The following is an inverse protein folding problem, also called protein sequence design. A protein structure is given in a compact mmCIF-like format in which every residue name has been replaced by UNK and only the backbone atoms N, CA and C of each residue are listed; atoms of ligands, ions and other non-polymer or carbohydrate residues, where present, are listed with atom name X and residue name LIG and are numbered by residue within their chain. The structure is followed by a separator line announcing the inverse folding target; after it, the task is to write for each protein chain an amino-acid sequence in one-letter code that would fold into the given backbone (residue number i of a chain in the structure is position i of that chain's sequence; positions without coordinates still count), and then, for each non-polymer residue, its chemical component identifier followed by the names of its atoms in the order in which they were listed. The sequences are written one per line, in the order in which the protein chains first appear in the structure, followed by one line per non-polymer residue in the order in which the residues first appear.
data_IF_336991766398
#
_entry.id   IF_336991766398
#
_cell.length_a   1.000
_cell.length_b   1.000
_cell.length_c   1.000
_cell.angle_alpha   90.00
_cell.angle_beta   90.00
_cell.angle_gamma   90.00
#
_symmetry.space_group_name_H-M   'P 1'
#
loop_
_entity.id
_entity.type
_entity.pdbx_description
1 polymer ?
#
# COMPACT_ATOMS: atom_id res chain seq x y z
N UNK A 1 14.55 -41.03 -4.87
CA UNK A 1 12.89 -40.49 -4.53
C UNK A 1 12.26 -41.65 -5.79
N UNK A 2 11.10 -42.07 -5.65
CA UNK A 2 10.47 -42.72 -6.55
C UNK A 2 9.47 -42.35 -7.51
N UNK A 3 9.40 -42.03 -8.76
CA UNK A 3 8.79 -42.28 -9.77
C UNK A 3 7.43 -41.36 -9.34
N UNK A 4 6.48 -42.07 -8.48
CA UNK A 4 5.36 -41.59 -7.75
C UNK A 4 5.84 -40.24 -7.29
N UNK A 5 6.45 -40.51 -6.24
CA UNK A 5 6.66 -39.20 -5.25
C UNK A 5 7.07 -38.08 -5.64
N UNK A 6 7.74 -38.20 -6.90
CA UNK A 6 8.31 -36.72 -7.95
C UNK A 6 7.13 -36.49 -8.37
N UNK A 7 5.81 -37.31 -9.20
CA UNK A 7 4.21 -37.05 -9.39
C UNK A 7 3.87 -36.41 -8.18
N UNK A 8 3.53 -36.45 -7.18
CA UNK A 8 3.03 -36.18 -5.87
C UNK A 8 3.41 -34.65 -5.17
N UNK A 9 4.63 -34.61 -5.60
CA UNK A 9 5.34 -33.07 -5.51
C UNK A 9 4.86 -32.08 -6.25
N UNK A 10 5.11 -32.50 -7.55
CA UNK A 10 4.64 -31.84 -8.71
C UNK A 10 2.76 -31.68 -9.04
N UNK A 11 1.95 -32.53 -8.37
CA UNK A 11 0.91 -32.29 -8.16
C UNK A 11 0.63 -31.63 -7.18
N UNK A 12 0.96 -31.54 -5.49
CA UNK A 12 1.02 -30.47 -4.89
C UNK A 12 1.41 -29.13 -4.92
N UNK A 13 2.36 -28.99 -6.15
CA UNK A 13 2.84 -27.63 -6.28
C UNK A 13 2.10 -27.57 -7.03
N UNK A 14 1.07 -27.82 -7.72
CA UNK A 14 0.33 -27.54 -8.88
C UNK A 14 -1.19 -27.39 -8.76
N UNK A 15 -1.35 -27.71 -7.09
CA UNK A 15 -2.52 -27.48 -6.55
C UNK A 15 -2.57 -26.40 -5.78
N UNK A 16 -1.13 -26.38 -5.38
CA UNK A 16 -0.75 -25.02 -4.94
C UNK A 16 -1.72 -23.58 -5.42
N UNK A 17 -1.21 -23.23 -6.88
CA UNK A 17 -1.34 -22.33 -7.60
C UNK A 17 -2.70 -22.13 -7.93
N UNK A 18 -3.54 -22.82 -7.75
CA UNK A 18 -5.21 -22.54 -7.91
C UNK A 18 -5.38 -22.22 -6.19
N UNK A 19 -4.57 -21.91 -5.27
CA UNK A 19 -4.97 -21.80 -4.30
C UNK A 19 -5.73 -22.59 -2.83
N UNK A 20 -6.20 -22.09 -1.63
CA UNK A 20 -6.91 -23.11 -1.09
C UNK A 20 -8.14 -22.47 -0.74
N UNK A 21 -9.01 -23.42 -0.07
CA UNK A 21 -10.61 -22.68 0.47
C UNK A 21 -11.24 -23.20 -0.44
N UNK A 22 -12.39 -22.32 0.06
CA UNK A 22 -13.76 -22.06 -1.06
C UNK A 22 -13.35 -20.61 -1.64
N UNK A 23 -13.47 -21.05 -3.50
CA UNK A 23 -13.63 -19.60 -4.17
C UNK A 23 -14.20 -18.60 -4.12
N UNK A 24 -13.85 -17.81 -3.88
CA UNK A 24 -15.13 -16.43 -3.95
C UNK A 24 -16.30 -16.35 -5.10
N UNK A 25 -17.54 -16.27 -4.36
CA UNK A 25 -18.54 -16.41 -5.52
C UNK A 25 -18.87 -14.82 -6.17
N UNK A 26 -19.62 -14.60 -7.01
CA UNK A 26 -19.71 -13.15 -7.16
C UNK A 26 -21.04 -12.54 -7.06
N UNK A 27 -21.67 -13.02 -6.00
CA UNK A 27 -23.14 -12.71 -5.31
C UNK A 27 -22.58 -11.35 -4.73
N UNK A 28 -21.42 -11.02 -3.93
CA UNK A 28 -20.86 -10.27 -3.52
C UNK A 28 -20.25 -8.84 -4.57
N UNK A 29 -20.30 -9.03 -5.24
CA UNK A 29 -20.13 -8.08 -6.38
C UNK A 29 -21.21 -7.83 -7.47
N UNK A 30 -22.58 -8.04 -6.90
CA UNK A 30 -23.70 -8.35 -7.75
C UNK A 30 -24.68 -7.17 -6.90
N UNK A 31 -24.44 -5.46 -7.05
CA UNK A 31 -25.51 -5.27 -6.10
C UNK A 31 -26.49 -4.11 -6.94
N UNK A 32 -26.83 -5.40 -8.54
CA UNK A 32 -28.01 -5.14 -9.10
C UNK A 32 -29.27 -4.99 -8.76
N UNK A 33 -29.72 -5.53 -7.89
CA UNK A 33 -31.01 -5.68 -6.87
C UNK A 33 -31.11 -4.02 -6.02
N UNK A 34 -30.14 -3.87 -4.75
CA UNK A 34 -30.40 -2.11 -4.42
C UNK A 34 -30.57 -1.30 -5.42
N UNK A 35 -29.72 -1.06 -6.86
CA UNK A 35 -29.40 -0.37 -7.73
C UNK A 35 -30.73 -0.07 -8.29
N UNK A 36 -31.27 -1.57 -8.81
CA UNK A 36 -32.86 -1.50 -9.16
C UNK A 36 -33.58 -0.06 -8.73
N UNK A 37 -33.96 -0.40 -7.31
CA UNK A 37 -34.52 -0.43 -6.25
C UNK A 37 -34.44 1.57 -6.07
N UNK A 38 -32.88 1.93 -6.29
CA UNK A 38 -32.81 3.40 -6.57
C UNK A 38 -33.13 3.96 -7.78
N UNK A 39 -33.20 3.27 -9.08
CA UNK A 39 -33.32 3.45 -10.04
C UNK A 39 -34.94 3.67 -10.21
N UNK A 40 -35.74 2.89 -9.63
CA UNK A 40 -37.07 3.44 -9.09
C UNK A 40 -37.59 4.04 -8.35
N UNK A 41 -37.04 4.28 -7.25
CA UNK A 41 -37.08 5.59 -6.84
C UNK A 41 -36.78 6.77 -7.19
N UNK A 42 -35.96 7.14 -7.98
CA UNK A 42 -35.12 8.07 -9.02
C UNK A 42 -36.19 8.47 -9.42
N UNK A 43 -36.55 7.25 -10.64
CA UNK A 43 -37.95 7.37 -11.81
C UNK A 43 -38.95 7.97 -11.05
N UNK A 44 -39.55 7.04 -9.60
CA UNK A 44 -41.17 8.29 -9.56
C UNK A 44 -40.47 9.89 -8.77
N UNK A 45 -38.96 10.26 -8.56
CA UNK A 45 -39.39 11.66 -8.43
C UNK A 45 -39.67 12.30 -9.87
N UNK A 46 -39.74 12.07 -10.97
CA UNK A 46 -40.32 12.81 -12.41
C UNK A 46 -41.15 13.13 -12.24
N UNK A 47 -40.88 14.99 -12.42
CA UNK A 47 -42.52 15.90 -12.56
C UNK A 47 -43.99 15.00 -13.01
N UNK A 48 -44.64 15.44 -12.14
CA UNK A 48 -45.88 14.91 -12.06
C UNK A 48 -46.95 15.72 -13.44
N UNK A 49 -48.42 15.71 -13.68
CA UNK A 49 -48.98 16.50 -14.48
C UNK A 49 -48.84 17.69 -13.98
N UNK A 50 -48.83 18.17 -12.37
CA UNK A 50 -48.82 18.96 -11.91
C UNK A 50 -47.58 20.11 -11.82
N UNK A 51 -46.51 19.99 -12.47
CA UNK A 51 -45.18 20.65 -12.35
C UNK A 51 -44.90 20.78 -13.96
N UNK A 52 -45.08 21.75 -14.48
CA UNK A 52 -44.81 22.14 -15.70
C UNK A 52 -44.00 23.26 -15.82
N UNK A 53 -43.03 23.54 -17.25
CA UNK A 53 -42.46 24.45 -17.98
C UNK A 53 -40.90 23.92 -17.79
N UNK A 54 -40.24 24.75 -18.57
CA UNK A 54 -39.06 24.57 -18.12
C UNK A 54 -38.04 24.04 -17.38
N UNK A 55 -38.34 24.28 -16.13
CA UNK A 55 -37.63 23.42 -14.90
C UNK A 55 -38.18 22.25 -14.52
N UNK A 56 -39.13 22.07 -15.14
CA UNK A 56 -39.82 21.11 -14.84
C UNK A 56 -39.40 19.87 -16.23
N UNK A 57 -38.64 20.43 -17.31
CA UNK A 57 -38.29 19.70 -18.33
C UNK A 57 -36.78 19.60 -17.95
N UNK A 58 -36.16 20.24 -17.63
CA UNK A 58 -34.73 20.66 -17.34
C UNK A 58 -34.40 19.19 -16.10
N UNK A 59 -35.51 19.52 -14.96
CA UNK A 59 -35.56 18.30 -14.00
C UNK A 59 -36.02 16.84 -14.52
N UNK A 60 -36.53 16.41 -14.94
CA UNK A 60 -37.38 15.06 -16.01
C UNK A 60 -36.27 15.21 -16.88
N UNK A 61 -35.61 15.70 -17.65
CA UNK A 61 -33.80 15.25 -18.00
C UNK A 61 -32.81 14.75 -17.27
N UNK A 62 -32.63 15.50 -16.16
CA UNK A 62 -31.25 15.13 -15.10
C UNK A 62 -31.95 13.76 -14.51
N UNK A 63 -33.09 13.67 -13.92
CA UNK A 63 -33.66 12.58 -13.53
C UNK A 63 -34.17 10.97 -14.29
N UNK A 64 -34.44 11.27 -15.65
CA UNK A 64 -33.79 10.50 -16.92
C UNK A 64 -32.38 9.98 -16.71
N UNK A 65 -31.44 10.84 -16.95
CA UNK A 65 -30.24 10.33 -17.15
C UNK A 65 -29.98 10.18 -15.81
N UNK A 66 -30.21 10.32 -14.65
CA UNK A 66 -29.68 9.35 -13.47
C UNK A 66 -30.16 8.45 -13.58
N UNK A 67 -31.58 8.10 -13.52
CA UNK A 67 -32.07 6.85 -13.59
C UNK A 67 -31.40 5.79 -14.67
N UNK A 68 -30.72 6.13 -15.94
CA UNK A 68 -30.26 5.79 -16.79
C UNK A 68 -29.02 5.47 -16.54
N UNK A 69 -28.09 6.26 -15.76
CA UNK A 69 -26.53 5.57 -15.12
C UNK A 69 -26.72 4.83 -13.92
N UNK A 70 -27.99 5.07 -12.95
CA UNK A 70 -27.81 3.63 -12.22
C UNK A 70 -28.37 2.33 -12.78
N UNK A 71 -29.16 2.45 -13.74
CA UNK A 71 -29.11 1.29 -14.74
C UNK A 71 -28.01 0.41 -15.35
N UNK A 72 -27.31 1.60 -15.90
CA UNK A 72 -25.95 1.38 -16.30
C UNK A 72 -24.94 0.32 -15.76
N UNK A 73 -25.48 0.91 -14.21
CA UNK A 73 -24.10 0.73 -12.71
C UNK A 73 -24.75 -0.62 -12.64
N UNK A 74 -26.55 -1.13 -12.72
CA UNK A 74 -26.70 -2.51 -12.21
C UNK A 74 -26.41 -3.61 -13.26
N UNK A 75 -26.49 -3.10 -14.75
CA UNK A 75 -26.19 -4.22 -15.58
C UNK A 75 -24.68 -4.49 -15.09
N UNK A 76 -23.26 -3.87 -15.23
CA UNK A 76 -22.03 -4.12 -15.24
C UNK A 76 -22.27 -4.54 -13.80
N UNK A 77 -22.28 -4.53 -12.46
CA UNK A 77 -22.76 -5.16 -11.05
C UNK A 77 -22.81 -6.67 -11.76
N UNK A 78 -23.72 -6.91 -12.24
CA UNK A 78 -24.51 -8.36 -12.38
C UNK A 78 -23.91 -9.24 -12.95
N UNK A 79 -22.53 -8.08 -14.37
CA UNK A 79 -21.44 -9.16 -15.11
C UNK A 79 -20.38 -9.20 -14.55
N UNK A 80 -20.19 -8.33 -13.39
CA UNK A 80 -19.01 -8.47 -12.77
C UNK A 80 -19.35 -9.51 -12.37
N UNK A 81 -20.07 -9.54 -10.85
CA UNK A 81 -20.46 -11.12 -10.67
C UNK A 81 -20.41 -12.30 -11.23
N UNK A 82 -21.08 -12.33 -12.47
CA UNK A 82 -21.03 -13.43 -13.53
C UNK A 82 -19.73 -13.91 -13.65
N UNK A 83 -18.83 -12.93 -13.63
CA UNK A 83 -17.25 -13.13 -14.18
C UNK A 83 -16.72 -13.60 -13.30
N UNK A 84 -17.00 -13.34 -11.75
CA UNK A 84 -16.30 -13.67 -10.78
C UNK A 84 -16.50 -15.21 -10.15
N UNK A 85 -18.09 -15.68 -10.64
CA UNK A 85 -18.56 -16.81 -10.48
C UNK A 85 -17.83 -17.64 -11.34
N UNK A 86 -17.52 -17.18 -12.78
CA UNK A 86 -16.44 -18.07 -13.56
C UNK A 86 -15.47 -18.00 -13.00
N UNK A 87 -14.82 -17.41 -12.32
CA UNK A 87 -13.32 -17.72 -12.22
C UNK A 87 -13.33 -18.49 -11.20
N UNK A 88 -14.21 -18.39 -9.68
CA UNK A 88 -14.37 -19.16 -9.27
C UNK A 88 -14.77 -20.67 -9.34
N UNK A 89 -15.80 -21.08 -10.36
CA UNK A 89 -15.99 -22.49 -11.45
C UNK A 89 -14.63 -22.99 -11.79
N UNK A 90 -13.26 -21.84 -12.52
CA UNK A 90 -12.33 -22.44 -13.23
C UNK A 90 -11.58 -22.70 -12.23
N UNK A 91 -11.03 -22.13 -10.97
CA UNK A 91 -10.51 -22.78 -9.82
C UNK A 91 -10.87 -24.22 -9.20
N UNK A 92 -12.23 -24.34 -9.08
CA UNK A 92 -12.97 -25.26 -8.64
C UNK A 92 -12.91 -26.35 -9.52
N UNK A 93 -13.31 -26.68 -11.04
CA UNK A 93 -13.05 -27.31 -12.02
C UNK A 93 -11.27 -28.15 -11.81
N UNK A 94 -10.85 -27.04 -12.03
CA UNK A 94 -9.04 -27.34 -12.05
C UNK A 94 -9.02 -28.50 -10.72
N UNK A 95 -8.96 -27.90 -9.53
CA UNK A 95 -8.46 -28.45 -8.15
C UNK A 95 -9.76 -29.73 -8.25
N UNK A 96 -10.68 -29.80 -8.83
CA UNK A 96 -11.16 -31.63 -9.39
C UNK A 96 -10.41 -32.63 -10.26
N UNK A 97 -10.18 -31.61 -11.19
CA UNK A 97 -9.53 -32.39 -12.50
C UNK A 97 -7.97 -33.08 -11.84
N UNK A 98 -7.38 -31.93 -11.25
CA UNK A 98 -5.90 -32.44 -10.16
C UNK A 98 -6.37 -33.39 -9.31
N UNK A 99 -7.49 -33.56 -8.67
CA UNK A 99 -7.51 -34.65 -7.75
C UNK A 99 -7.80 -36.24 -8.58
N UNK A 100 -8.53 -35.69 -9.81
CA UNK A 100 -8.49 -36.74 -10.44
C UNK A 100 -7.97 -37.65 -10.94
N UNK A 101 -6.71 -36.88 -11.53
CA UNK A 101 -5.35 -37.24 -12.18
C UNK A 101 -4.92 -37.73 -10.57
N UNK A 102 -4.57 -37.29 -10.00
CA UNK A 102 -4.12 -38.14 -8.57
C UNK A 102 -4.68 -39.37 -8.29
N UNK A 103 -5.94 -39.34 -8.39
CA UNK A 103 -6.54 -40.90 -8.14
C UNK A 103 -6.41 -41.53 -8.50
N UNK A 104 -5.94 -41.34 -10.60
CA UNK A 104 -5.84 -42.18 -11.31
C UNK A 104 -4.55 -42.55 -11.30
N UNK A 105 -3.31 -42.04 -11.16
CA UNK A 105 -1.81 -42.51 -11.13
C UNK A 105 -1.34 -43.31 -9.80
N UNK A 106 -2.27 -42.90 -8.53
CA UNK A 106 -2.46 -43.49 -6.88
C UNK A 106 -2.26 -45.06 -7.23
N UNK A 107 -3.78 -45.05 -8.24
CA UNK A 107 -4.50 -46.65 -8.71
C UNK A 107 -3.64 -47.20 -9.71
N UNK A 108 -2.75 -46.87 -10.12
CA UNK A 108 -2.49 -47.31 -11.38
C UNK A 108 -0.90 -47.71 -10.37
N UNK A 109 -0.03 -47.13 -9.36
CA UNK A 109 1.08 -47.34 -8.34
C UNK A 109 0.04 -48.88 -7.61
N UNK A 110 -0.59 -48.82 -7.23
CA UNK A 110 -1.65 -49.65 -6.28
C UNK A 110 -1.45 -50.67 -7.13
N UNK A 111 -1.79 -50.82 -8.42
CA UNK A 111 -1.48 -52.16 -9.43
C UNK A 111 -0.42 -52.87 -9.25
N UNK A 112 1.04 -52.40 -9.03
CA UNK A 112 2.40 -52.91 -9.16
C UNK A 112 3.07 -53.23 -8.41
N UNK A 113 3.51 -54.16 -8.44
CA UNK A 113 4.73 -54.78 -7.29
C UNK A 113 5.75 -53.05 -6.66
N UNK A 114 5.74 -52.85 -5.41
CA UNK A 114 6.75 -51.93 -4.97
C UNK A 114 8.53 -52.22 -5.25
N UNK A 115 8.73 -52.67 -6.32
CA UNK A 115 10.04 -53.11 -6.92
C UNK A 115 10.53 -51.74 -8.00
N UNK A 116 11.74 -52.23 -8.55
CA UNK A 116 12.43 -52.20 -9.61
C UNK A 116 11.78 -52.43 -10.83
N UNK A 117 11.19 -53.53 -10.97
CA UNK A 117 10.56 -53.39 -11.88
C UNK A 117 8.97 -53.29 -12.07
N UNK A 118 8.52 -53.08 -10.90
CA UNK A 118 6.72 -52.04 -10.79
C UNK A 118 7.26 -50.93 -11.23
N UNK A 119 8.21 -50.09 -10.56
CA UNK A 119 8.87 -48.49 -11.13
C UNK A 119 8.61 -48.46 -12.37
N UNK A 120 9.58 -49.45 -13.38
CA UNK A 120 9.37 -49.12 -14.71
C UNK A 120 8.06 -49.04 -15.70
N UNK A 121 7.26 -50.26 -15.18
CA UNK A 121 5.59 -50.13 -15.02
C UNK A 121 5.14 -48.66 -15.12
N UNK A 122 5.54 -47.93 -14.25
CA UNK A 122 4.97 -46.82 -13.63
C UNK A 122 5.08 -45.53 -13.91
N UNK A 123 6.43 -45.42 -14.94
CA UNK A 123 7.08 -44.13 -15.59
C UNK A 123 5.92 -43.60 -16.79
N UNK A 124 5.59 -44.64 -17.34
CA UNK A 124 4.47 -44.35 -18.34
C UNK A 124 3.19 -43.60 -18.32
N UNK A 125 2.65 -43.87 -17.12
CA UNK A 125 1.63 -43.96 -16.22
C UNK A 125 1.82 -42.02 -15.75
N UNK A 126 3.04 -41.80 -14.89
CA UNK A 126 3.75 -40.74 -14.44
C UNK A 126 4.03 -39.76 -15.23
N UNK A 127 4.45 -39.88 -16.40
CA UNK A 127 4.85 -39.15 -17.41
C UNK A 127 3.52 -38.41 -17.92
N UNK A 128 2.13 -39.38 -18.43
CA UNK A 128 0.95 -38.72 -18.79
C UNK A 128 0.12 -37.84 -17.60
N UNK A 129 0.43 -38.52 -16.92
CA UNK A 129 -0.22 -37.66 -15.25
C UNK A 129 0.47 -36.35 -15.22
N UNK A 130 1.94 -36.08 -15.84
CA UNK A 130 2.19 -34.81 -15.29
C UNK A 130 1.66 -33.96 -16.65
N UNK A 131 1.73 -34.39 -17.75
CA UNK A 131 1.39 -33.52 -19.17
C UNK A 131 -0.15 -33.46 -18.83
N UNK A 132 -1.01 -33.96 -18.30
CA UNK A 132 -2.62 -34.00 -17.84
C UNK A 132 -2.47 -32.46 -17.03
N UNK A 133 -1.56 -32.97 -16.14
CA UNK A 133 -1.62 -31.50 -14.89
C UNK A 133 -1.36 -30.36 -15.70
N UNK A 134 -0.19 -30.32 -16.41
CA UNK A 134 0.10 -28.66 -16.91
C UNK A 134 -0.65 -28.69 -17.73
N UNK A 135 -1.70 -29.60 -19.02
CA UNK A 135 -2.90 -29.03 -19.49
C UNK A 135 -3.91 -28.82 -18.66
N UNK A 136 -4.08 -29.28 -17.16
CA UNK A 136 -5.04 -28.55 -16.45
C UNK A 136 -4.59 -27.23 -16.43
N UNK A 137 -3.45 -26.90 -16.09
CA UNK A 137 -2.80 -25.42 -15.68
C UNK A 137 -2.77 -24.89 -16.57
N UNK A 138 -2.35 -24.87 -17.92
CA UNK A 138 -3.05 -24.52 -19.27
C UNK A 138 -4.36 -23.67 -19.51
N UNK A 139 -4.83 -24.83 -19.53
CA UNK A 139 -6.50 -24.60 -19.45
C UNK A 139 -7.36 -23.35 -18.56
N UNK A 140 -6.64 -23.77 -17.20
CA UNK A 140 -6.89 -22.97 -16.35
C UNK A 140 -6.62 -21.28 -16.75
N UNK A 141 -5.41 -21.36 -16.98
CA UNK A 141 -4.77 -19.91 -17.23
C UNK A 141 -5.52 -18.93 -18.20
N UNK A 142 -5.29 -20.13 -19.32
CA UNK A 142 -6.37 -19.51 -21.03
C UNK A 142 -7.83 -19.02 -20.15
N UNK A 143 -8.25 -20.10 -19.82
CA UNK A 143 -10.01 -19.22 -19.07
C UNK A 143 -9.67 -18.08 -17.74
N UNK A 144 -8.74 -18.05 -17.13
CA UNK A 144 -8.64 -16.95 -16.24
C UNK A 144 -8.19 -15.44 -17.02
N UNK A 145 -7.42 -15.44 -17.91
CA UNK A 145 -6.85 -14.56 -18.98
C UNK A 145 -8.32 -14.02 -19.69
N UNK A 146 -9.00 -14.98 -20.26
CA UNK A 146 -10.24 -14.52 -20.74
C UNK A 146 -11.67 -14.00 -19.60
N UNK A 147 -11.52 -14.29 -18.60
CA UNK A 147 -11.97 -13.88 -17.27
C UNK A 147 -11.61 -12.07 -17.24
N UNK A 148 -10.46 -11.99 -17.23
CA UNK A 148 -9.78 -11.32 -16.88
C UNK A 148 -9.42 -10.12 -18.05
N UNK A 149 -10.06 -10.64 -19.13
CA UNK A 149 -10.22 -9.92 -20.40
C UNK A 149 -11.17 -8.82 -20.08
N UNK A 150 -12.40 -9.71 -20.16
CA UNK A 150 -13.86 -9.16 -19.64
C UNK A 150 -14.16 -8.71 -18.55
N UNK A 151 -13.83 -8.98 -17.50
CA UNK A 151 -13.50 -7.88 -16.14
C UNK A 151 -12.81 -6.25 -16.70
N UNK A 152 -11.92 -6.39 -17.91
CA UNK A 152 -11.40 -4.97 -17.78
C UNK A 152 -12.21 -4.06 -18.89
N UNK A 153 -13.38 -5.04 -19.91
CA UNK A 153 -13.95 -4.27 -20.58
C UNK A 153 -14.94 -4.06 -19.98
N UNK A 154 -15.32 -4.78 -18.69
CA UNK A 154 -16.57 -3.94 -17.46
C UNK A 154 -16.11 -2.70 -17.10
N UNK A 155 -14.69 -2.81 -16.47
CA UNK A 155 -14.40 -1.87 -16.37
C UNK A 155 -14.33 -0.37 -16.81
N UNK A 156 -13.88 -0.56 -18.16
CA UNK A 156 -14.16 0.62 -19.21
C UNK A 156 -15.39 1.02 -19.59
N UNK A 157 -16.64 0.11 -19.28
CA UNK A 157 -18.33 0.35 -19.41
C UNK A 157 -18.74 1.27 -18.36
N UNK A 158 -17.76 1.06 -16.89
CA UNK A 158 -18.02 1.93 -15.55
C UNK A 158 -17.07 3.24 -15.59
N UNK A 159 -16.04 3.35 -16.24
CA UNK A 159 -15.18 4.62 -16.32
C UNK A 159 -16.04 5.63 -17.12
N UNK A 160 -16.95 4.61 -18.34
CA UNK A 160 -17.73 5.52 -19.65
C UNK A 160 -19.39 6.33 -19.13
N UNK A 161 -19.37 5.29 -17.82
CA UNK A 161 -20.86 6.26 -16.67
C UNK A 161 -20.25 7.43 -15.96
N UNK A 162 -19.13 7.32 -15.25
CA UNK A 162 -18.84 8.41 -14.38
C UNK A 162 -18.13 9.86 -15.08
N UNK A 163 -17.63 9.68 -16.55
CA UNK A 163 -17.31 10.54 -17.28
C UNK A 163 -18.17 11.32 -17.76
N UNK A 164 -19.38 10.92 -17.71
CA UNK A 164 -20.62 11.47 -18.48
C UNK A 164 -21.56 12.23 -17.44
N UNK A 165 -20.85 12.02 -16.12
CA UNK A 165 -21.78 12.71 -14.68
C UNK A 165 -20.81 14.06 -14.41
N UNK A 166 -19.31 13.66 -14.62
CA UNK A 166 -18.03 15.16 -14.41
C UNK A 166 -18.32 16.14 -14.74
N UNK A 167 -18.94 15.93 -16.17
CA UNK A 167 -18.53 17.37 -17.24
C UNK A 167 -19.82 17.85 -16.79
N UNK A 168 -20.97 17.75 -15.88
CA UNK A 168 -21.67 18.56 -15.56
C UNK A 168 -21.59 19.66 -14.61
N UNK A 169 -20.78 19.57 -13.44
CA UNK A 169 -20.57 19.74 -12.33
C UNK A 169 -19.72 20.92 -11.55
N UNK A 170 -19.12 21.61 -13.05
CA UNK A 170 -17.80 22.58 -12.32
C UNK A 170 -19.17 24.05 -11.82
N UNK A 171 -19.13 24.32 -10.52
CA UNK A 171 -18.94 25.73 -10.29
C UNK A 171 -17.60 26.05 -8.62
N UNK A 172 -17.27 27.29 -9.03
CA UNK A 172 -16.10 27.17 -8.35
C UNK A 172 -16.20 27.56 -6.79
N UNK A 173 -15.24 27.39 -5.95
CA UNK A 173 -15.42 28.29 -4.87
C UNK A 173 -13.61 28.63 -3.79
N UNK A 174 -13.01 29.83 -4.38
CA UNK A 174 -11.75 30.01 -3.71
C UNK A 174 -11.73 30.52 -2.08
N UNK A 175 -11.10 29.91 -1.11
CA UNK A 175 -10.19 30.53 -0.37
C UNK A 175 -9.47 30.16 0.67
N UNK A 176 -8.15 30.08 1.30
CA UNK A 176 -8.06 29.06 2.41
C UNK A 176 -6.32 29.50 2.53
N UNK A 177 -5.61 30.91 3.09
CA UNK A 177 -4.45 31.26 3.29
C UNK A 177 -4.18 30.83 4.90
N UNK A 178 -3.33 30.64 5.45
CA UNK A 178 -2.77 30.25 7.21
C UNK A 178 -2.23 31.45 6.94
N UNK A 179 -2.01 31.96 8.75
CA UNK A 179 -1.12 32.94 9.40
C UNK A 179 -0.15 32.02 10.21
N UNK A 180 0.69 33.17 11.14
CA UNK A 180 1.76 32.23 11.79
C UNK A 180 1.91 31.40 12.90
N UNK A 181 2.60 31.28 13.49
CA UNK A 181 2.91 29.99 14.50
C UNK A 181 3.32 30.42 16.20
N UNK A 182 2.58 30.08 16.94
CA UNK A 182 3.14 30.20 18.54
C UNK A 182 3.95 29.57 19.18
N UNK A 183 4.59 29.90 20.05
CA UNK A 183 5.80 28.89 21.30
C UNK A 183 5.56 27.33 21.06
N UNK A 184 6.53 27.23 21.00
CA UNK A 184 6.63 24.98 21.44
C UNK A 184 6.37 25.09 22.98
N UNK A 185 5.44 23.99 23.68
CA UNK A 185 5.27 23.45 24.86
C UNK A 185 6.61 22.32 24.83
N UNK A 186 7.29 22.08 26.47
CA UNK A 186 7.87 20.69 26.97
C UNK A 186 7.40 19.09 26.44
N UNK A 187 7.71 18.70 25.62
CA UNK A 187 7.60 17.38 25.69
C UNK A 187 7.60 16.11 26.81
N UNK A 188 7.40 14.92 26.42
CA UNK A 188 7.24 14.26 27.95
C UNK A 188 8.89 13.56 28.36
N UNK A 189 9.92 13.71 27.68
CA UNK A 189 11.19 13.92 27.70
C UNK A 189 12.03 15.45 28.36
N UNK A 190 11.19 16.13 28.27
CA UNK A 190 12.29 18.07 28.60
C UNK A 190 12.61 18.18 26.80
N UNK A 191 12.89 17.61 26.07
CA UNK A 191 12.63 17.74 24.91
C UNK A 191 12.09 18.87 23.75
N UNK A 192 11.45 19.94 23.13
CA UNK A 192 10.54 19.97 22.77
C UNK A 192 9.79 19.26 21.56
N UNK A 193 8.90 19.40 21.85
CA UNK A 193 7.99 18.25 20.26
C UNK A 193 8.88 19.02 18.89
N UNK A 194 9.23 18.27 17.94
CA UNK A 194 9.24 18.50 16.50
C UNK A 194 8.08 20.05 16.04
N UNK A 195 8.33 20.53 15.40
CA UNK A 195 7.50 21.71 14.57
C UNK A 195 6.28 20.86 14.36
N UNK A 196 4.98 21.29 14.07
CA UNK A 196 4.06 20.58 13.20
C UNK A 196 4.39 20.01 11.87
N UNK A 197 4.25 19.40 11.17
CA UNK A 197 4.22 18.57 10.33
C UNK A 197 3.13 18.50 9.12
N UNK A 198 3.73 18.83 7.58
CA UNK A 198 2.50 18.44 7.22
C UNK A 198 3.15 17.89 5.90
N UNK A 199 1.95 17.09 4.97
CA UNK A 199 2.61 16.39 3.89
C UNK A 199 2.62 17.24 2.69
N UNK A 200 3.64 16.95 2.16
CA UNK A 200 4.35 17.27 0.80
C UNK A 200 2.97 17.10 -0.52
N UNK A 201 2.31 16.56 -0.08
CA UNK A 201 1.28 16.18 -1.53
C UNK A 201 -0.11 15.71 -1.02
N UNK A 202 -0.58 15.32 -1.97
CA UNK A 202 -2.27 15.03 -1.40
C UNK A 202 -2.76 13.68 -1.49
N UNK A 203 -1.08 12.90 -1.65
CA UNK A 203 -1.41 10.98 -1.91
C UNK A 203 -2.14 10.58 -3.79
N UNK A 204 -2.42 9.55 -3.43
CA UNK A 204 -3.15 8.76 -4.59
C UNK A 204 -4.85 9.25 -4.85
N UNK A 205 -5.31 10.34 -4.46
CA UNK A 205 -6.77 9.84 -4.07
C UNK A 205 -7.50 9.92 -2.45
N UNK A 206 -8.71 10.20 -3.17
CA UNK A 206 -9.57 9.25 -1.68
C UNK A 206 -9.64 8.68 -1.40
N UNK A 207 -9.82 7.70 -0.19
CA UNK A 207 -9.58 6.40 -0.08
C UNK A 207 -11.07 5.53 -0.20
N UNK A 208 -11.27 4.31 -0.79
CA UNK A 208 -12.77 4.04 -1.57
C UNK A 208 -12.94 5.24 -2.72
N UNK A 209 -12.68 5.82 -2.99
CA UNK A 209 -13.18 6.72 -3.89
C UNK A 209 -13.05 6.14 -5.50
N UNK A 210 -12.62 4.98 -5.88
CA UNK A 210 -12.71 4.37 -7.01
C UNK A 210 -13.76 3.25 -6.71
N UNK A 211 -14.76 3.62 -7.74
CA UNK A 211 -15.98 2.94 -7.95
C UNK A 211 -15.89 1.35 -7.52
N UNK A 212 -16.51 0.63 -6.73
CA UNK A 212 -16.21 -0.69 -6.69
C UNK A 212 -16.11 -1.76 -7.63
N UNK A 213 -17.02 -1.08 -8.77
CA UNK A 213 -16.61 -1.79 -9.52
C UNK A 213 -15.45 -2.12 -10.65
N UNK A 214 -14.29 -1.09 -10.09
CA UNK A 214 -13.34 -0.36 -10.92
C UNK A 214 -11.95 -1.63 -10.41
N UNK A 215 -12.39 -2.22 -9.01
CA UNK A 215 -11.35 -2.89 -7.75
C UNK A 215 -11.26 -4.68 -8.23
N UNK A 216 -11.43 -5.07 -9.60
CA UNK A 216 -11.84 -6.07 -9.91
C UNK A 216 -10.40 -6.80 -10.19
N UNK A 217 -9.45 -5.63 -10.68
CA UNK A 217 -7.97 -5.82 -11.46
C UNK A 217 -7.02 -5.93 -10.17
N UNK A 218 -7.59 -4.56 -9.53
CA UNK A 218 -7.22 -4.31 -8.00
C UNK A 218 -6.97 -5.80 -6.72
N UNK A 219 -8.07 -5.99 -6.87
CA UNK A 219 -7.79 -7.34 -5.79
C UNK A 219 -7.20 -8.61 -6.07
N UNK A 220 -6.81 -8.52 -7.34
CA UNK A 220 -6.30 -9.68 -8.44
C UNK A 220 -4.72 -9.57 -7.71
N UNK A 221 -4.52 -7.89 -7.95
CA UNK A 221 -3.17 -7.29 -7.74
C UNK A 221 -2.57 -7.68 -6.53
N UNK A 222 -3.56 -6.75 -5.48
CA UNK A 222 -3.29 -7.15 -4.04
C UNK A 222 -3.11 -8.22 -3.44
N UNK A 223 -3.57 -9.45 -3.84
CA UNK A 223 -3.69 -11.03 -3.71
C UNK A 223 -1.73 -11.37 -4.16
N UNK A 224 -1.66 -10.55 -5.57
CA UNK A 224 -0.13 -11.19 -5.86
C UNK A 224 0.96 -10.75 -5.27
N UNK A 225 0.34 -9.35 -4.77
CA UNK A 225 2.07 -8.08 -3.82
C UNK A 225 1.83 -9.17 -2.50
N UNK A 226 0.97 -9.30 -1.82
CA UNK A 226 0.46 -10.36 -0.79
C UNK A 226 1.61 -11.62 -0.62
N UNK A 227 0.66 -12.24 -1.76
CA UNK A 227 1.45 -13.73 -2.49
C UNK A 227 3.33 -13.49 -2.33
N UNK A 228 3.52 -12.01 -2.75
CA UNK A 228 5.25 -11.90 -3.19
C UNK A 228 5.88 -11.09 -1.95
N UNK A 229 5.13 -10.60 -1.01
CA UNK A 229 5.43 -10.16 0.34
C UNK A 229 6.69 -11.32 1.23
N UNK A 230 6.67 -12.48 1.42
CA UNK A 230 7.63 -13.31 1.61
C UNK A 230 9.34 -12.93 0.88
N UNK A 231 9.07 -13.03 -0.51
CA UNK A 231 10.29 -13.36 -1.24
C UNK A 231 10.79 -11.62 -1.27
N UNK A 232 10.06 -10.55 -0.70
CA UNK A 232 10.23 -9.17 -0.64
C UNK A 232 10.78 -9.09 0.59
N UNK A 233 10.53 -9.57 1.53
CA UNK A 233 10.90 -9.79 3.13
C UNK A 233 12.22 -10.41 2.96
N UNK A 234 12.75 -11.09 2.14
CA UNK A 234 14.10 -11.97 1.83
C UNK A 234 15.18 -10.98 2.24
N UNK A 235 14.75 -9.93 1.15
CA UNK A 235 15.81 -8.97 0.40
C UNK A 235 16.08 -7.42 0.89
N UNK A 236 14.85 -7.17 1.31
CA UNK A 236 14.30 -5.69 1.96
C UNK A 236 13.05 -6.07 2.93
N UNK A 237 13.55 -6.50 4.02
CA UNK A 237 12.70 -6.14 4.99
C UNK A 237 12.13 -5.30 5.41
N UNK A 238 12.15 -4.13 5.21
CA UNK A 238 11.96 -2.32 5.26
C UNK A 238 11.08 -2.59 4.68
N UNK A 239 11.18 -2.53 3.47
CA UNK A 239 10.07 -2.66 2.24
C UNK A 239 8.72 -2.96 2.61
N UNK A 240 9.11 -4.99 2.75
CA UNK A 240 8.12 -5.14 2.98
C UNK A 240 7.44 -5.21 4.38
N UNK A 241 7.92 -4.83 5.43
CA UNK A 241 6.86 -4.77 6.39
C UNK A 241 5.83 -3.10 6.35
N UNK A 242 6.49 -2.07 5.64
CA UNK A 242 5.65 -0.72 5.38
C UNK A 242 4.46 -1.40 4.80
N UNK A 243 5.15 -2.21 3.10
CA UNK A 243 3.86 -2.38 1.99
C UNK A 243 2.89 -3.57 2.96
N UNK A 244 3.69 -4.25 3.61
CA UNK A 244 2.61 -5.44 4.68
C UNK A 244 1.16 -4.27 5.47
N UNK A 245 1.84 -2.92 6.14
CA UNK A 245 1.14 -2.00 6.87
C UNK A 245 -0.19 -1.45 6.04
N UNK A 246 0.27 -0.91 5.04
CA UNK A 246 -0.45 -0.02 3.39
C UNK A 246 -1.68 -1.23 3.11
N UNK A 247 -1.06 -2.43 3.09
CA UNK A 247 -1.88 -3.44 2.39
C UNK A 247 -3.18 -4.27 3.72
N UNK A 248 -2.76 -3.80 4.63
CA UNK A 248 -3.59 -4.20 6.39
C UNK A 248 -4.86 -3.06 5.71
N UNK A 249 -5.05 -1.81 5.18
CA UNK A 249 -5.83 -0.98 4.92
C UNK A 249 -6.15 -0.66 5.90
N UNK A 250 -5.50 -0.23 7.24
CA UNK A 250 -6.03 0.34 8.26
C UNK A 250 -6.11 2.12 8.66
N UNK A 251 -4.78 2.32 7.80
CA UNK A 251 -4.22 4.06 7.47
C UNK A 251 -3.64 4.49 8.71
N UNK A 252 -3.74 3.06 9.86
CA UNK A 252 -3.06 3.62 11.08
C UNK A 252 -1.40 4.83 10.73
N UNK A 253 -1.15 5.69 11.89
CA UNK A 253 -0.20 5.74 11.91
C UNK A 253 0.86 4.75 11.79
N UNK A 254 2.00 5.09 11.32
CA UNK A 254 2.72 3.86 11.76
C UNK A 254 4.25 4.72 12.10
N UNK A 255 4.38 4.15 13.35
CA UNK A 255 6.15 4.29 14.13
C UNK A 255 7.25 3.61 13.82
N UNK A 256 8.07 4.23 13.13
CA UNK A 256 9.15 4.25 12.51
C UNK A 256 10.59 4.21 13.63
N UNK A 257 11.18 2.71 13.55
CA UNK A 257 12.20 2.69 14.14
C UNK A 257 13.47 3.72 13.62
N UNK A 258 13.45 4.88 14.01
CA UNK A 258 14.37 5.81 13.76
C UNK A 258 16.14 5.43 13.88
N UNK A 259 16.59 4.80 15.60
CA UNK A 259 17.43 4.02 15.49
C UNK A 259 17.85 3.06 14.91
N UNK A 260 17.34 2.02 13.91
CA UNK A 260 17.50 1.31 13.09
C UNK A 260 18.11 2.03 11.88
N UNK A 261 16.92 3.04 11.59
CA UNK A 261 17.47 3.65 10.40
C UNK A 261 18.55 4.31 10.66
N UNK A 262 18.81 5.30 11.54
CA UNK A 262 20.34 6.25 11.47
C UNK A 262 21.51 4.69 11.40
N UNK A 263 21.34 3.59 12.44
CA UNK A 263 22.09 2.67 12.27
C UNK A 263 22.55 1.89 10.99
N UNK A 264 21.68 1.77 10.12
CA UNK A 264 22.01 1.33 8.75
C UNK A 264 21.92 2.40 7.36
N UNK A 265 22.00 3.74 7.68
CA UNK A 265 22.05 4.85 7.36
C UNK A 265 23.03 5.64 7.77
N UNK A 266 24.74 5.42 7.76
CA UNK A 266 25.57 6.32 8.32
C UNK A 266 25.36 7.87 7.81
N UNK A 267 25.02 8.10 6.74
CA UNK A 267 25.13 9.33 6.35
C UNK A 267 23.87 10.22 6.32
N UNK A 268 22.94 9.44 7.20
CA UNK A 268 21.77 10.22 8.02
C UNK A 268 21.25 10.31 9.32
N UNK A 269 22.55 9.48 9.76
CA UNK A 269 23.37 9.76 11.21
C UNK A 269 23.90 11.06 11.21
N UNK A 270 25.12 11.49 10.72
CA UNK A 270 26.11 12.14 10.24
C UNK A 270 25.16 13.98 9.86
N UNK A 271 23.84 13.61 9.17
CA UNK A 271 23.23 14.40 9.01
C UNK A 271 22.26 15.22 10.44
N UNK A 272 21.85 14.53 11.04
CA UNK A 272 20.83 14.28 12.33
C UNK A 272 22.22 14.83 13.16
N UNK A 273 23.23 14.61 12.89
CA UNK A 273 24.51 15.05 13.88
C UNK A 273 25.31 16.80 13.44
N UNK A 274 24.90 17.02 12.66
CA UNK A 274 25.24 17.97 12.26
C UNK A 274 23.81 19.16 12.55
N UNK A 275 22.99 18.73 12.03
CA UNK A 275 21.68 19.65 12.90
C UNK A 275 21.55 19.99 14.07
N UNK A 276 22.03 19.20 15.15
CA UNK A 276 22.38 19.39 16.57
C UNK A 276 23.57 20.02 16.89
N UNK A 277 24.66 20.09 16.16
CA UNK A 277 25.71 20.57 16.36
C UNK A 277 25.57 21.77 15.80
N UNK A 278 25.11 22.32 14.97
CA UNK A 278 24.43 23.59 14.30
C UNK A 278 24.16 24.20 15.55
N UNK A 279 22.79 23.94 16.11
CA UNK A 279 22.17 24.72 17.13
C UNK A 279 23.10 24.32 18.37
N UNK A 280 23.82 23.39 19.03
CA UNK A 280 24.64 23.25 20.19
C UNK A 280 25.80 24.95 19.75
N UNK A 281 26.36 24.86 18.72
CA UNK A 281 26.99 25.68 18.32
C UNK A 281 26.73 27.41 18.43
N UNK A 282 25.25 27.69 18.09
CA UNK A 282 24.86 28.85 17.82
C UNK A 282 24.25 29.50 19.62
N UNK A 283 23.98 28.39 20.38
CA UNK A 283 23.88 28.36 22.08
C UNK A 283 25.09 28.49 22.33
N UNK A 284 26.03 27.92 22.31
CA UNK A 284 27.03 28.46 22.55
C UNK A 284 27.63 29.97 22.56
N UNK A 285 27.48 30.65 21.48
CA UNK A 285 27.97 31.53 20.97
C UNK A 285 27.38 32.81 22.03
N UNK A 286 25.64 32.12 22.14
CA UNK A 286 24.77 33.18 22.53
C UNK A 286 25.25 33.37 24.14
N UNK A 287 25.18 32.02 24.58
CA UNK A 287 25.85 31.62 26.20
C UNK A 287 27.22 32.37 26.12
N UNK A 288 28.37 32.36 25.62
CA UNK A 288 29.56 33.16 25.39
C UNK A 288 29.16 35.28 25.31
N UNK A 289 28.11 35.39 24.21
CA UNK A 289 28.31 36.38 24.33
C UNK A 289 27.30 37.67 25.25
N UNK A 290 26.62 36.83 25.81
CA UNK A 290 25.52 37.56 27.17
C UNK A 290 26.23 37.11 28.44
N UNK A 291 27.29 36.47 28.67
CA UNK A 291 27.74 35.83 30.06
C UNK A 291 26.21 34.85 30.78
N UNK A 292 25.40 34.31 30.05
CA UNK A 292 24.59 33.72 30.22
C UNK A 292 24.89 31.88 30.66
N UNK A 293 25.54 31.29 31.75
CA UNK A 293 26.09 30.00 31.63
C UNK A 293 24.94 29.65 32.87
N UNK A 294 24.72 27.94 32.30
CA UNK A 294 24.27 26.88 33.81
C UNK A 294 22.71 26.88 33.40
N UNK A 295 22.41 27.70 32.82
CA UNK A 295 20.78 27.53 32.39
C UNK A 295 20.26 26.69 30.84
N UNK A 296 19.56 25.71 30.71
CA UNK A 296 19.30 24.28 29.89
C UNK A 296 18.92 25.77 29.30
N UNK A 297 19.21 25.26 27.09
CA UNK A 297 18.12 25.86 26.71
C UNK A 297 17.85 25.00 25.65
N UNK A 298 16.50 25.05 25.38
CA UNK A 298 15.52 24.14 24.26
C UNK A 298 15.95 24.92 23.12
N UNK A 299 16.04 23.89 21.71
CA UNK A 299 15.55 24.10 20.67
C UNK A 299 15.17 22.80 19.90
N UNK A 300 14.66 23.56 18.67
CA UNK A 300 14.35 22.84 17.52
C UNK A 300 14.15 23.18 16.34
N UNK A 301 14.70 22.03 15.29
CA UNK A 301 15.29 22.41 13.69
C UNK A 301 13.71 22.71 13.05
N UNK A 302 13.19 23.53 11.58
CA UNK A 302 12.14 22.90 10.94
C UNK A 302 12.55 21.33 10.65
N UNK A 303 12.01 20.93 9.78
CA UNK A 303 11.98 19.93 8.81
C UNK A 303 12.64 19.66 7.45
N UNK A 304 13.52 19.05 7.00
CA UNK A 304 14.33 19.22 6.29
C UNK A 304 13.83 17.65 5.48
N UNK A 305 14.08 17.56 4.01
CA UNK A 305 13.77 16.51 3.61
C UNK A 305 15.20 15.82 3.18
N UNK A 306 15.01 14.50 3.66
CA UNK A 306 16.35 13.77 3.66
C UNK A 306 15.53 11.81 2.55
N UNK A 307 16.32 12.11 1.51
CA UNK A 307 16.47 11.27 0.30
C UNK A 307 17.34 10.04 0.12
N UNK A 308 16.46 9.23 0.39
CA UNK A 308 17.54 7.58 0.59
C UNK A 308 18.46 7.38 -0.83
N UNK A 309 19.54 7.16 -0.71
CA UNK A 309 20.80 6.39 -1.72
C UNK A 309 19.87 5.18 -2.10
N UNK A 310 19.49 4.99 -3.57
CA UNK A 310 18.53 3.74 -3.93
C UNK A 310 19.58 2.66 -4.11
N UNK A 311 21.19 2.86 -4.26
CA UNK A 311 21.91 2.17 -4.43
C UNK A 311 22.74 1.29 -3.67
N UNK A 312 22.91 2.84 -2.35
CA UNK A 312 23.25 2.66 -0.76
C UNK A 312 22.73 1.93 0.23
N UNK A 313 21.02 2.30 0.19
CA UNK A 313 20.31 1.95 0.87
C UNK A 313 19.04 1.12 0.32
N UNK A 314 19.30 0.31 -1.21
CA UNK A 314 18.24 -0.28 -1.67
C UNK A 314 16.52 -0.84 -0.80
N UNK A 315 17.46 -0.96 0.32
CA UNK A 315 15.91 -1.54 1.21
C UNK A 315 15.01 -0.14 1.73
N UNK A 316 15.72 1.12 2.53
CA UNK A 316 15.49 2.05 3.23
C UNK A 316 14.57 2.87 1.74
N UNK A 317 15.45 2.50 0.84
CA UNK A 317 14.94 3.68 -0.23
C UNK A 317 13.55 2.84 -0.68
N UNK A 318 13.23 1.58 -0.86
CA UNK A 318 12.22 1.12 -1.28
C UNK A 318 10.72 1.30 -0.32
N UNK A 319 11.45 0.98 1.04
CA UNK A 319 10.63 1.28 1.97
C UNK A 319 10.06 2.74 1.98
N UNK A 320 10.32 4.13 2.13
CA UNK A 320 9.79 5.48 2.24
C UNK A 320 10.74 6.48 0.92
N UNK A 321 11.73 5.56 0.71
CA UNK A 321 12.19 6.81 -0.69
C UNK A 321 13.08 7.94 -0.20
N UNK A 322 12.08 8.79 0.90
CA UNK A 322 12.75 9.95 1.51
C UNK A 322 11.87 9.82 2.74
N UNK A 323 12.45 11.12 4.14
CA UNK A 323 12.10 11.31 4.77
C UNK A 323 11.81 12.53 5.17
N UNK A 324 11.35 13.33 5.76
CA UNK A 324 11.53 15.21 6.44
C UNK A 324 12.20 14.34 7.85
N UNK A 325 13.35 15.27 8.36
CA UNK A 325 13.99 14.97 9.67
C UNK A 325 13.65 16.17 10.44
N UNK A 326 13.84 16.55 11.73
CA UNK A 326 13.78 17.31 12.68
C UNK A 326 14.85 17.22 13.57
N UNK A 327 15.36 17.79 14.21
CA UNK A 327 16.22 17.73 15.56
C UNK A 327 15.41 18.50 16.65
N UNK A 328 15.60 17.99 17.96
CA UNK A 328 15.35 18.83 19.04
C UNK A 328 16.07 18.39 19.96
N UNK A 329 16.58 19.24 21.04
CA UNK A 329 17.31 19.16 22.29
C UNK A 329 16.99 19.99 23.01
N UNK A 330 18.03 19.97 24.09
CA UNK A 330 18.14 20.83 25.53
C UNK A 330 19.88 21.01 25.77
N UNK A 331 20.33 22.29 25.59
CA UNK A 331 21.97 22.51 25.94
C UNK A 331 21.76 23.43 27.07
N UNK A 332 23.14 22.76 28.17
CA UNK A 332 23.48 23.53 29.28
C UNK A 332 24.75 23.72 29.00
N UNK A 333 25.29 25.33 28.55
CA UNK A 333 26.31 25.59 28.68
C UNK A 333 27.19 25.87 29.73
N UNK A 334 28.17 25.49 30.36
CA UNK A 334 29.38 26.09 31.34
C UNK A 334 30.13 26.66 30.80
N UNK A 335 30.41 27.66 31.76
CA UNK A 335 31.48 28.32 31.20
C UNK A 335 33.29 27.61 31.76
N UNK A 336 34.31 28.31 30.89
CA UNK A 336 35.38 27.60 30.67
C UNK A 336 36.13 27.26 31.77
N UNK A 337 36.83 26.33 31.89
CA UNK A 337 37.29 25.99 33.25
C UNK A 337 38.96 26.99 33.27
N UNK A 338 38.89 27.52 32.54
CA UNK A 338 40.22 28.24 32.47
C UNK A 338 40.04 29.86 31.91
N UNK A 339 40.02 31.00 32.55
CA UNK A 339 39.36 32.73 31.27
C UNK A 339 40.17 31.97 29.95
N UNK A 340 38.73 32.47 28.78
CA UNK A 340 39.73 32.18 27.46
C UNK A 340 39.82 31.04 26.58
N UNK A 341 39.40 29.81 27.84
CA UNK A 341 39.24 28.54 27.28
C UNK A 341 38.03 28.32 26.23
N UNK A 342 37.79 27.10 26.10
CA UNK A 342 36.59 26.83 25.15
C UNK A 342 35.16 26.34 26.48
N UNK A 343 34.49 26.34 26.32
CA UNK A 343 33.52 26.42 26.94
C UNK A 343 33.17 24.82 26.69
N UNK A 344 32.01 23.98 28.07
CA UNK A 344 31.72 22.99 28.03
C UNK A 344 30.00 22.96 27.99
N UNK A 345 30.10 21.40 27.23
CA UNK A 345 28.10 21.68 27.24
C UNK A 345 27.90 20.21 27.45
N UNK A 346 26.69 20.35 27.93
CA UNK A 346 25.68 18.99 28.27
C UNK A 346 24.63 19.16 27.46
N UNK A 347 24.48 18.17 26.71
CA UNK A 347 23.74 18.15 25.32
C UNK A 347 22.90 17.02 25.66
N UNK A 348 21.32 16.99 25.44
CA UNK A 348 20.40 15.82 25.28
C UNK A 348 19.37 16.46 24.03
N UNK A 349 19.86 15.20 23.18
CA UNK A 349 19.36 15.59 22.01
C UNK A 349 18.38 14.22 21.23
N UNK A 350 17.34 14.72 19.99
CA UNK A 350 17.22 13.45 19.33
C UNK A 350 16.50 13.77 18.07
N UNK A 351 16.57 13.26 17.10
CA UNK A 351 16.24 13.10 15.91
C UNK A 351 14.79 12.31 15.48
N UNK A 352 13.73 13.59 14.96
CA UNK A 352 12.77 13.06 14.59
C UNK A 352 12.31 12.48 13.25
N UNK A 353 11.62 11.98 12.53
CA UNK A 353 11.30 11.96 11.24
C UNK A 353 9.78 11.60 10.84
N UNK A 354 9.60 11.93 9.88
CA UNK A 354 7.97 12.62 9.55
C UNK A 354 7.98 12.03 8.02
N UNK A 355 7.24 11.43 7.44
CA UNK A 355 6.26 11.20 6.08
C UNK A 355 5.14 10.76 5.87
N UNK A 356 4.38 10.74 4.45
CA UNK A 356 3.71 10.03 3.98
C UNK A 356 3.67 9.01 3.65
N UNK A 357 3.46 7.79 3.81
CA UNK A 357 3.08 6.71 3.12
C UNK A 357 2.06 6.80 1.76
N UNK A 358 3.04 7.07 0.89
CA UNK A 358 1.71 7.15 -0.61
C UNK A 358 2.39 7.06 -1.42
N UNK A 359 1.77 6.47 -3.08
CA UNK A 359 2.15 6.29 -3.91
C UNK A 359 1.65 7.27 -5.09
N UNK A 360 2.71 8.06 -5.84
CA UNK A 360 2.40 8.86 -6.48
C UNK A 360 2.61 8.29 -7.87
N UNK A 361 1.26 8.52 -9.05
CA UNK A 361 1.61 8.17 -10.47
C UNK A 361 2.83 8.47 -10.97
N UNK A 362 3.50 7.70 -11.50
CA UNK A 362 4.86 7.79 -12.31
C UNK A 362 6.17 7.17 -12.71
N UNK A 363 6.16 6.14 -11.37
CA UNK A 363 7.75 4.78 -11.12
C UNK A 363 7.15 3.84 -11.40
N UNK A 364 7.99 2.67 -11.38
CA UNK A 364 7.68 1.37 -11.18
C UNK A 364 8.89 0.49 -10.69
N UNK A 365 8.32 -0.32 -10.15
CA UNK A 365 9.43 -1.01 -9.06
C UNK A 365 9.31 -2.89 -9.54
N UNK A 366 10.65 -3.21 -10.24
CA UNK A 366 10.54 -4.88 -10.75
C UNK A 366 10.81 -5.54 -10.03
N UNK A 367 10.41 -6.65 -9.30
CA UNK A 367 10.52 -7.78 -8.38
C UNK A 367 10.42 -8.90 -8.90
N UNK A 368 11.58 -9.49 -10.22
CA UNK A 368 11.57 -10.47 -10.40
C UNK A 368 10.44 -10.50 -11.28
N UNK A 369 9.71 -11.75 -11.57
CA UNK A 369 8.69 -11.69 -12.92
C UNK A 369 7.53 -10.78 -12.84
N UNK A 370 7.41 -10.43 -11.45
CA UNK A 370 6.37 -9.01 -10.43
C UNK A 370 6.57 -7.71 -11.05
N UNK A 371 5.64 -7.05 -11.94
CA UNK A 371 6.21 -5.58 -11.70
C UNK A 371 5.65 -4.76 -10.84
N UNK A 372 5.24 -4.75 -9.77
CA UNK A 372 5.25 -3.00 -9.18
C UNK A 372 4.77 -1.81 -9.61
N UNK A 373 3.41 -1.28 -10.59
CA UNK A 373 3.64 0.02 -10.48
C UNK A 373 3.23 1.11 -9.64
N UNK A 374 3.34 2.10 -9.27
CA UNK A 374 2.83 3.01 -8.30
C UNK A 374 1.31 3.66 -8.65
N UNK A 375 1.25 3.42 -10.11
CA UNK A 375 -0.54 3.51 -10.32
C UNK A 375 -1.63 2.47 -9.98
N UNK A 376 -0.63 0.85 -10.25
CA UNK A 376 -1.57 -0.20 -9.50
C UNK A 376 -1.52 -0.29 -7.75
N UNK A 377 -0.40 0.44 -7.16
CA UNK A 377 -0.43 0.84 -5.85
C UNK A 377 -1.55 1.95 -5.09
N UNK A 378 -1.41 2.79 -5.92
CA UNK A 378 -2.21 4.03 -6.08
C UNK A 378 -3.85 3.51 -5.93
N UNK A 379 -3.96 2.92 -7.15
CA UNK A 379 -5.06 1.43 -7.54
C UNK A 379 -5.65 1.57 -5.97
N UNK A 380 -4.79 0.92 -5.36
CA UNK A 380 -5.33 -0.04 -3.66
C UNK A 380 -6.22 0.93 -2.97
N UNK A 381 -5.19 2.19 -2.87
CA UNK A 381 -5.84 3.52 -2.12
C UNK A 381 -7.24 4.13 -2.53
N UNK A 382 -7.50 3.77 -3.69
CA UNK A 382 -9.00 4.81 -4.41
C UNK A 382 -10.06 3.27 -4.49
N UNK A 383 -8.94 2.04 -4.39
CA UNK A 383 -10.09 0.84 -4.23
C UNK A 383 -10.69 0.39 -2.77
N UNK A 384 -9.86 1.49 -1.69
CA UNK A 384 -10.22 1.19 -0.43
C UNK A 384 -10.06 -0.25 -0.20
N UNK A 385 -8.83 -0.75 -0.36
CA UNK A 385 -8.25 -1.79 -0.37
C UNK A 385 -6.74 -1.77 0.41
N UNK A 386 -6.12 -0.86 0.16
CA UNK A 386 -4.83 -0.62 0.82
C UNK A 386 -5.38 0.92 1.53
N UNK A 387 -3.86 1.32 2.44
CA UNK A 387 -4.73 2.83 3.25
C UNK A 387 -3.51 3.01 3.45
N UNK A 388 -3.12 4.53 2.41
CA UNK A 388 -1.93 5.31 3.06
C UNK A 388 -2.05 5.67 4.44
N UNK A 389 -0.60 6.18 4.81
CA UNK A 389 -0.85 6.40 6.47
C UNK A 389 0.37 7.26 6.69
N UNK A 390 0.54 7.89 7.62
CA UNK A 390 1.51 8.35 8.54
C UNK A 390 2.37 8.32 8.96
N UNK A 391 3.52 8.46 8.40
CA UNK A 391 4.94 7.94 8.99
C UNK A 391 5.64 8.72 10.22
N UNK A 392 5.49 8.52 11.72
CA UNK A 392 6.60 9.43 12.20
C UNK A 392 7.49 8.12 13.64
N UNK A 393 8.45 8.80 13.33
CA UNK A 393 9.41 8.59 14.82
C UNK A 393 9.99 9.53 15.64
N UNK A 394 11.07 8.78 16.53
CA UNK A 394 12.15 9.43 17.07
C UNK A 394 13.01 8.59 17.37
N UNK A 395 13.84 8.84 17.39
CA UNK A 395 15.56 8.27 17.54
C UNK A 395 15.28 8.20 19.46
N UNK A 396 16.13 7.19 20.33
CA UNK A 396 16.10 7.45 21.56
C UNK A 396 16.74 8.79 21.78
N UNK A 397 16.88 9.35 22.94
CA UNK A 397 17.60 10.85 23.15
C UNK A 397 19.14 10.16 23.83
N UNK A 398 20.01 10.83 22.55
CA UNK A 398 21.23 11.15 22.46
C UNK A 398 22.21 12.16 23.95
N UNK A 399 22.82 11.54 24.64
CA UNK A 399 23.56 12.34 25.94
C UNK A 399 24.48 12.32 25.81
N UNK A 400 25.42 13.88 25.57
CA UNK A 400 27.12 14.08 25.26
C UNK A 400 27.41 15.80 26.38
N UNK A 401 28.48 14.95 26.86
CA UNK A 401 29.59 16.02 27.36
C UNK A 401 30.26 16.15 27.45
N UNK A 402 31.13 17.57 27.07
CA UNK A 402 32.03 17.68 26.35
C UNK A 402 32.58 19.01 25.72
N UNK A 403 33.33 19.32 25.14
CA UNK A 403 33.37 20.61 24.20
C UNK A 403 32.55 20.09 22.93
N UNK A 404 31.85 22.13 22.64
CA UNK A 404 31.38 22.07 21.25
C UNK A 404 31.73 21.58 20.67
N UNK A 405 30.98 20.29 19.16
CA UNK A 405 31.71 19.61 18.38
C UNK A 405 31.16 20.51 16.58
#
# INVERSE_FOLDING_TARGET
MSVLAAFLSTWDNARATLGEGTPVGGTEFDQSRPLDGLREVVASAAPGSDWTGAAADAYAGRNERLAGSIRGLAELDRRLGSEVDRSAQVVAAGRRDLEEIKQWVLSAAASVPPNAAGERVLIPVVSRGVGEVADILRRSNTDMNGIAARIRAIGEGYQALGDREGRDGDTDDPDGQPTDQPPAEPGENGIPEPPPWSKHDEGSGEWGSQPWYSRGDDLAFKAAIEGGLPLIEQKWPHAAELLDHYLDNTGKPYNLDVNSMMNDIPQMQARGDAMVNDEVNRIVAEAAATGQYGQPVSFRTPWQGYYMDPDANPDWYRAVGGVDMSAGGVVTVYPPDTPGGEPRVHVESQVNVADRYNWDAGKETKIGPITITDAQMAGLQTAGLAREFDIRGASSVSTYDGAPR
#
